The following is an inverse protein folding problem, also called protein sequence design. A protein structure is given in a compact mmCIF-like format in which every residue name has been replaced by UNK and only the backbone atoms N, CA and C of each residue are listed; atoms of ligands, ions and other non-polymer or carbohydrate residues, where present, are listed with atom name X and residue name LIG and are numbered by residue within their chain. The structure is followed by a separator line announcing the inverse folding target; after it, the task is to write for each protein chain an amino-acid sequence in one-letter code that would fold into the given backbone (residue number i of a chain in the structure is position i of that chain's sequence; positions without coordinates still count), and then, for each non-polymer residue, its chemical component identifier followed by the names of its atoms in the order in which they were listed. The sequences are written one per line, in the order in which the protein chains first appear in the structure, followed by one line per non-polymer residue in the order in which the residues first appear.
data_IF_029777810168
#
_entry.id   IF_029777810168
#
_cell.length_a   1.000
_cell.length_b   1.000
_cell.length_c   1.000
_cell.angle_alpha   90.00
_cell.angle_beta   90.00
_cell.angle_gamma   90.00
#
_symmetry.space_group_name_H-M   'P 1'
#
loop_
_entity.id
_entity.type
_entity.pdbx_description
1 polymer ?
#
# COMPACT_ATOMS: atom_id res chain seq x y z
N UNK A 1 -2.78 -24.01 -13.01
CA UNK A 1 -2.55 -25.02 -11.78
C UNK A 1 -0.80 -25.18 -11.38
N UNK A 2 0.17 -24.78 -10.24
CA UNK A 2 1.47 -24.91 -10.17
C UNK A 2 1.97 -25.70 -8.96
N UNK A 3 2.50 -26.16 -9.02
CA UNK A 3 3.30 -27.44 -7.76
C UNK A 3 4.79 -27.85 -7.71
N UNK A 4 5.25 -28.02 -7.06
CA UNK A 4 6.40 -28.72 -6.74
C UNK A 4 6.51 -30.33 -5.91
N UNK A 5 7.11 -30.66 -6.72
CA UNK A 5 7.86 -32.17 -6.20
C UNK A 5 9.36 -32.43 -5.85
N UNK A 6 8.97 -32.95 -4.42
CA UNK A 6 9.96 -32.86 -3.53
C UNK A 6 11.35 -33.78 -3.90
N UNK A 7 10.95 -34.50 -4.51
CA UNK A 7 11.95 -35.59 -4.72
C UNK A 7 12.38 -35.03 -6.82
N UNK A 8 13.55 -35.36 -7.07
CA UNK A 8 14.06 -35.04 -8.82
C UNK A 8 13.97 -35.67 -9.47
N UNK A 9 13.18 -37.20 -9.13
CA UNK A 9 12.64 -38.28 -9.82
C UNK A 9 12.10 -37.85 -10.98
N UNK A 10 12.84 -38.35 -12.14
CA UNK A 10 12.08 -38.25 -13.20
C UNK A 10 10.68 -39.46 -13.27
N UNK A 11 9.54 -39.04 -14.58
CA UNK A 11 8.16 -39.76 -14.09
C UNK A 11 7.02 -39.21 -15.21
N UNK A 12 6.01 -40.15 -15.19
CA UNK A 12 5.10 -39.20 -15.88
C UNK A 12 3.93 -38.71 -15.13
N UNK A 13 3.58 -37.60 -15.31
CA UNK A 13 2.27 -36.86 -14.98
C UNK A 13 1.35 -37.26 -15.75
N UNK A 14 0.00 -38.00 -15.47
CA UNK A 14 -0.89 -38.20 -15.68
C UNK A 14 -2.42 -37.24 -15.62
N UNK A 15 -2.71 -36.55 -16.30
CA UNK A 15 -4.45 -36.03 -16.24
C UNK A 15 -5.28 -36.39 -16.82
N UNK A 16 -6.22 -36.61 -15.77
CA UNK A 16 -7.81 -37.07 -16.00
C UNK A 16 -8.62 -36.08 -15.89
N UNK A 17 -9.54 -35.84 -17.17
CA UNK A 17 -10.77 -35.22 -16.81
C UNK A 17 -11.87 -35.70 -17.37
N UNK A 18 -13.19 -35.27 -17.61
CA UNK A 18 -14.23 -35.48 -18.56
C UNK A 18 -14.32 -34.46 -19.27
N UNK A 19 -14.34 -34.41 -20.56
CA UNK A 19 -14.53 -33.56 -21.68
C UNK A 19 -15.85 -33.30 -21.98
N UNK A 20 -16.09 -32.32 -22.77
CA UNK A 20 -17.88 -31.50 -23.17
C UNK A 20 -18.23 -32.71 -23.88
N UNK A 21 -19.59 -33.44 -23.56
CA UNK A 21 -20.33 -34.88 -24.35
C UNK A 21 -20.02 -35.57 -23.58
N UNK A 22 -19.10 -35.97 -22.09
CA UNK A 22 -19.14 -36.99 -21.18
C UNK A 22 -17.76 -38.07 -21.50
N UNK A 23 -17.32 -37.79 -22.31
CA UNK A 23 -16.40 -38.37 -22.77
C UNK A 23 -14.71 -38.31 -22.16
N UNK A 24 -14.41 -38.74 -21.42
CA UNK A 24 -12.98 -39.30 -20.23
C UNK A 24 -11.99 -38.61 -21.58
N UNK A 25 -11.26 -37.97 -20.58
CA UNK A 25 -10.11 -37.44 -21.56
C UNK A 25 -8.73 -37.94 -20.69
N UNK A 26 -7.89 -38.58 -20.87
CA UNK A 26 -6.76 -38.80 -20.08
C UNK A 26 -5.54 -38.52 -21.20
N UNK A 27 -4.61 -37.78 -20.16
CA UNK A 27 -3.11 -37.02 -21.16
C UNK A 27 -2.15 -37.40 -20.71
N UNK A 28 -0.96 -37.77 -20.34
CA UNK A 28 -0.01 -38.01 -19.84
C UNK A 28 1.45 -37.37 -20.76
N UNK A 29 2.08 -36.44 -19.65
CA UNK A 29 3.57 -35.47 -20.00
C UNK A 29 4.60 -36.66 -19.27
N UNK A 30 5.69 -36.76 -19.71
CA UNK A 30 6.55 -37.52 -19.85
C UNK A 30 7.58 -36.01 -18.58
N UNK A 31 7.79 -35.93 -17.80
CA UNK A 31 8.75 -35.35 -16.75
C UNK A 31 9.80 -35.57 -16.47
N UNK A 32 10.96 -34.56 -17.01
CA UNK A 32 12.41 -34.72 -16.46
C UNK A 32 12.66 -33.96 -15.72
N UNK A 33 13.76 -34.30 -14.57
CA UNK A 33 14.42 -32.95 -14.22
C UNK A 33 15.95 -33.35 -13.97
N UNK A 34 16.07 -33.56 -15.28
CA UNK A 34 18.19 -34.13 -15.59
C UNK A 34 18.66 -33.07 -15.31
N UNK A 35 18.32 -31.50 -15.41
CA UNK A 35 18.90 -30.27 -15.74
C UNK A 35 19.48 -30.05 -13.64
N UNK A 36 20.85 -29.92 -13.72
CA UNK A 36 21.36 -28.88 -12.54
C UNK A 36 20.56 -28.12 -12.46
N UNK A 37 20.28 -27.17 -11.36
CA UNK A 37 19.65 -26.29 -10.84
C UNK A 37 18.52 -26.10 -11.51
N UNK A 38 18.13 -26.46 -12.67
CA UNK A 38 16.34 -25.98 -13.15
C UNK A 38 16.74 -24.87 -13.45
N UNK A 39 15.16 -23.93 -13.45
CA UNK A 39 14.87 -23.07 -14.09
C UNK A 39 14.20 -22.57 -12.89
N UNK A 40 15.10 -21.04 -12.49
CA UNK A 40 14.83 -20.27 -10.95
C UNK A 40 13.49 -19.85 -11.44
N UNK A 41 13.01 -18.78 -12.78
CA UNK A 41 11.75 -18.54 -12.79
C UNK A 41 10.45 -19.12 -12.57
N UNK A 42 10.57 -20.45 -13.07
CA UNK A 42 9.44 -21.27 -12.62
C UNK A 42 9.54 -21.45 -11.34
N UNK A 43 10.69 -21.73 -10.24
CA UNK A 43 10.64 -21.84 -9.25
C UNK A 43 10.18 -20.62 -8.51
N UNK A 44 10.01 -18.85 -9.12
CA UNK A 44 9.40 -18.44 -8.50
C UNK A 44 8.19 -18.23 -8.61
N UNK A 45 7.47 -18.12 -9.65
CA UNK A 45 6.30 -18.64 -10.19
C UNK A 45 5.68 -19.32 -9.27
N UNK A 46 6.21 -20.39 -9.11
CA UNK A 46 5.16 -20.87 -7.70
C UNK A 46 5.26 -20.55 -6.22
N UNK A 47 6.56 -20.11 -6.21
CA UNK A 47 6.95 -19.04 -4.80
C UNK A 47 5.34 -18.27 -4.77
N UNK A 48 5.71 -17.12 -5.48
CA UNK A 48 4.73 -16.08 -5.43
C UNK A 48 2.69 -17.07 -5.69
N UNK A 49 2.38 -17.48 -6.39
CA UNK A 49 1.26 -18.74 -6.41
C UNK A 49 1.01 -19.61 -4.54
N UNK A 50 2.18 -19.79 -4.26
CA UNK A 50 2.13 -20.35 -2.82
C UNK A 50 1.88 -19.15 -1.76
N UNK A 51 2.71 -18.66 -2.00
CA UNK A 51 2.19 -17.02 -1.15
C UNK A 51 0.89 -16.58 -1.26
N UNK A 52 0.70 -16.43 -2.31
CA UNK A 52 -1.00 -16.33 -2.41
C UNK A 52 -2.08 -17.44 -2.20
N UNK A 53 -1.94 -18.33 -2.46
CA UNK A 53 -2.95 -19.24 -1.26
C UNK A 53 -2.59 -19.34 0.17
N UNK A 54 -1.38 -19.19 1.12
CA UNK A 54 -1.35 -19.18 2.24
C UNK A 54 -1.97 -17.77 2.43
N UNK A 55 -1.72 -16.90 2.03
CA UNK A 55 -2.71 -15.89 2.08
C UNK A 55 -4.47 -15.68 2.02
N UNK A 56 -4.94 -16.42 1.45
CA UNK A 56 -6.09 -16.19 0.79
C UNK A 56 -6.89 -17.41 2.29
N UNK A 57 -6.07 -18.47 2.87
CA UNK A 57 -6.29 -19.36 3.72
C UNK A 57 -6.25 -17.93 5.30
N UNK A 58 -5.70 -16.94 5.23
CA UNK A 58 -5.82 -16.07 6.09
C UNK A 58 -6.83 -15.04 6.02
N UNK A 59 -7.71 -15.02 5.21
CA UNK A 59 -8.87 -14.16 4.70
C UNK A 59 -9.18 -13.50 6.16
N UNK A 60 -9.87 -14.12 6.46
CA UNK A 60 -10.45 -13.38 8.07
C UNK A 60 -9.86 -13.15 9.22
N UNK A 61 -8.33 -13.18 9.43
CA UNK A 61 -7.51 -12.81 9.88
C UNK A 61 -6.20 -13.45 10.25
N UNK A 62 -5.10 -12.92 10.34
CA UNK A 62 -3.62 -13.46 10.55
C UNK A 62 -3.29 -14.67 11.73
N UNK A 63 -3.02 -15.29 10.96
CA UNK A 63 -2.53 -16.72 11.44
C UNK A 63 -0.97 -17.00 11.69
N UNK A 64 -0.43 -17.16 13.00
CA UNK A 64 1.01 -17.42 13.14
C UNK A 64 1.77 -18.27 11.98
N UNK A 65 1.44 -19.25 11.93
CA UNK A 65 1.52 -20.54 11.75
C UNK A 65 1.89 -20.28 9.84
N UNK A 66 0.80 -19.87 9.47
CA UNK A 66 0.63 -19.03 8.01
C UNK A 66 1.79 -17.84 7.49
N UNK A 67 1.60 -16.77 8.51
CA UNK A 67 2.51 -15.96 8.59
C UNK A 67 4.16 -16.50 8.57
N UNK A 68 4.36 -17.24 9.53
CA UNK A 68 5.64 -17.87 9.23
C UNK A 68 5.90 -18.92 7.76
N UNK A 69 4.71 -19.91 7.69
CA UNK A 69 4.71 -20.15 6.02
C UNK A 69 5.44 -19.23 5.10
N UNK A 70 4.30 -17.63 4.63
CA UNK A 70 4.22 -17.08 4.14
C UNK A 70 6.11 -16.49 4.04
N UNK A 71 6.27 -16.18 5.31
CA UNK A 71 7.87 -15.97 5.62
C UNK A 71 8.79 -16.50 4.43
N UNK A 72 8.98 -17.89 5.12
CA UNK A 72 9.68 -19.02 4.59
C UNK A 72 9.52 -19.07 3.58
N UNK A 73 8.27 -19.22 2.50
CA UNK A 73 8.25 -18.79 1.19
C UNK A 73 9.32 -17.70 0.34
N UNK A 74 9.17 -16.65 1.38
CA UNK A 74 9.60 -15.13 0.42
C UNK A 74 10.66 -15.30 0.52
N UNK A 75 11.23 -15.82 1.87
CA UNK A 75 12.81 -15.56 1.79
C UNK A 75 13.24 -16.80 1.04
N UNK A 76 13.13 -17.40 1.35
CA UNK A 76 13.15 -19.41 0.54
C UNK A 76 13.59 -18.86 -1.03
N UNK A 77 12.56 -18.11 -1.53
CA UNK A 77 12.62 -18.13 -3.57
C UNK A 77 13.02 -16.34 -3.35
N UNK A 78 13.34 -16.03 -2.56
CA UNK A 78 13.81 -14.21 -2.89
C UNK A 78 12.33 -13.08 -3.30
N UNK A 79 11.43 -13.31 -3.30
CA UNK A 79 10.47 -12.82 -2.95
C UNK A 79 9.82 -12.36 -1.93
N UNK A 80 9.62 -10.31 -2.60
CA UNK A 80 8.62 -9.61 -1.33
C UNK A 80 7.29 -10.43 -1.11
N UNK A 81 6.96 -10.10 0.18
CA UNK A 81 5.16 -10.33 0.57
C UNK A 81 5.03 -9.21 1.60
N UNK A 82 3.87 -9.42 2.36
CA UNK A 82 3.30 -8.52 3.22
C UNK A 82 4.78 -8.88 4.71
N UNK A 83 5.21 -9.77 5.03
CA UNK A 83 6.32 -9.66 5.92
C UNK A 83 7.64 -9.97 5.89
N UNK A 84 8.37 -9.29 4.45
CA UNK A 84 9.47 -9.17 4.22
C UNK A 84 9.79 -8.25 3.50
N UNK A 85 10.82 -7.18 4.25
CA UNK A 85 11.33 -6.21 2.78
C UNK A 85 12.89 -6.25 2.76
N UNK A 86 13.13 -5.05 1.46
CA UNK A 86 14.31 -4.93 1.07
C UNK A 86 14.77 -3.76 1.86
N UNK A 87 16.25 -4.35 3.34
CA UNK A 87 17.17 -3.15 3.13
C UNK A 87 18.19 -3.22 2.56
N UNK A 88 18.51 -1.69 2.28
CA UNK A 88 20.02 -1.66 1.82
C UNK A 88 20.97 -1.31 3.02
N UNK A 89 21.88 -2.11 3.31
CA UNK A 89 22.76 -1.42 4.08
C UNK A 89 23.89 -0.65 3.73
N UNK A 90 24.28 0.61 4.05
CA UNK A 90 25.71 1.03 3.58
C UNK A 90 26.86 1.05 4.68
N UNK A 91 27.76 0.69 4.24
CA UNK A 91 29.53 0.70 5.30
C UNK A 91 29.59 1.76 6.00
N UNK A 92 29.26 3.31 4.92
CA UNK A 92 29.91 4.62 5.36
C UNK A 92 28.73 5.07 6.73
N UNK A 93 29.87 5.70 7.48
CA UNK A 93 29.03 5.93 8.90
C UNK A 93 28.64 7.65 8.53
N UNK A 94 26.97 7.68 8.33
CA UNK A 94 27.03 8.91 8.17
C UNK A 94 27.07 10.20 8.87
N UNK A 95 27.40 9.75 9.91
CA UNK A 95 27.72 10.66 10.92
C UNK A 95 28.92 10.29 12.06
N UNK A 96 29.81 11.81 11.63
CA UNK A 96 30.87 12.05 12.56
C UNK A 96 30.79 11.55 13.89
N UNK A 97 31.38 11.13 14.82
CA UNK A 97 31.28 10.13 16.31
C UNK A 97 31.26 11.33 16.98
N UNK A 98 31.99 12.36 16.95
CA UNK A 98 31.85 13.51 17.31
C UNK A 98 31.56 15.38 17.12
N UNK A 99 30.51 14.90 16.14
CA UNK A 99 29.39 15.83 15.42
C UNK A 99 28.04 15.72 15.50
N UNK A 100 27.60 15.79 16.97
CA UNK A 100 26.29 15.60 17.31
C UNK A 100 25.17 16.43 16.07
N UNK A 101 25.03 15.97 15.46
CA UNK A 101 23.52 16.24 14.26
C UNK A 101 23.80 17.56 13.59
N UNK A 102 24.00 17.55 12.37
CA UNK A 102 23.71 18.32 11.63
C UNK A 102 22.63 18.80 11.25
N UNK A 103 21.66 19.71 11.36
CA UNK A 103 20.64 20.29 10.75
C UNK A 103 21.16 20.82 9.43
N UNK A 104 20.24 20.39 8.38
CA UNK A 104 20.65 20.67 6.92
C UNK A 104 19.20 20.84 6.66
N UNK A 105 18.57 22.45 6.29
CA UNK A 105 17.59 22.72 5.63
C UNK A 105 17.57 22.44 4.27
N UNK A 106 16.98 21.39 3.88
CA UNK A 106 16.71 21.17 2.86
C UNK A 106 15.76 22.38 2.00
N UNK A 107 15.74 22.47 1.34
CA UNK A 107 15.06 23.38 0.06
C UNK A 107 13.70 22.30 -0.03
N UNK A 108 12.90 22.54 -0.06
CA UNK A 108 11.33 21.55 -0.29
C UNK A 108 11.54 21.92 -2.19
N UNK A 109 11.66 21.78 -2.72
CA UNK A 109 10.68 21.76 -4.24
C UNK A 109 9.46 22.13 -4.09
N UNK A 110 8.78 23.37 -4.25
CA UNK A 110 7.79 23.75 -4.45
C UNK A 110 7.18 22.77 -5.71
N UNK A 111 5.89 21.62 -6.16
CA UNK A 111 6.01 21.36 -7.78
C UNK A 111 5.61 22.66 -8.22
N UNK A 112 6.07 21.75 -9.81
CA UNK A 112 5.81 23.33 -10.44
C UNK A 112 3.99 23.40 -11.32
N UNK A 113 3.80 24.40 -10.70
CA UNK A 113 2.21 24.75 -10.88
C UNK A 113 1.98 25.59 -9.91
N UNK A 114 2.76 25.40 -8.80
CA UNK A 114 2.15 25.93 -7.50
C UNK A 114 2.27 27.64 -7.08
N UNK A 115 2.29 28.66 -7.95
CA UNK A 115 1.80 29.84 -7.22
C UNK A 115 1.81 30.09 -6.06
N UNK A 116 2.69 30.33 -5.17
CA UNK A 116 2.30 30.57 -3.86
C UNK A 116 1.18 31.65 -3.90
N UNK A 117 0.23 31.07 -3.05
CA UNK A 117 -1.39 32.07 -3.19
C UNK A 117 -0.81 32.84 -1.94
N UNK A 118 -0.51 34.26 -2.30
CA UNK A 118 -0.56 34.60 -0.78
C UNK A 118 -1.76 34.68 0.26
N UNK A 119 -1.58 33.92 1.16
CA UNK A 119 -2.96 33.76 2.01
C UNK A 119 -3.68 34.55 1.99
N UNK A 120 -4.93 34.51 1.34
CA UNK A 120 -6.46 35.76 1.52
C UNK A 120 -6.68 36.10 3.02
N UNK A 121 -5.78 37.21 2.83
CA UNK A 121 -5.54 38.01 4.26
C UNK A 121 -6.75 38.36 5.18
N UNK A 122 -6.08 37.74 6.32
CA UNK A 122 -6.99 38.32 7.13
C UNK A 122 -7.96 39.66 7.03
N UNK A 123 -7.70 40.90 6.46
CA UNK A 123 -8.27 41.61 6.11
C UNK A 123 -9.64 41.58 5.33
N UNK A 124 -9.35 40.24 4.66
CA UNK A 124 -11.13 40.72 4.39
C UNK A 124 -12.12 39.90 5.54
N UNK A 125 -11.64 38.87 5.66
CA UNK A 125 -12.06 38.42 7.71
C UNK A 125 -12.44 39.49 7.70
N UNK A 126 -11.85 40.44 8.57
CA UNK A 126 -12.58 41.70 9.46
C UNK A 126 -13.22 42.93 8.81
N UNK A 127 -13.11 42.40 7.52
CA UNK A 127 -13.84 43.65 6.34
C UNK A 127 -15.62 42.77 6.43
N UNK A 128 -15.56 42.03 6.49
CA UNK A 128 -16.99 40.75 6.92
C UNK A 128 -17.11 40.94 7.96
N UNK A 129 -16.74 40.72 9.06
CA UNK A 129 -16.72 40.86 10.20
C UNK A 129 -17.24 42.54 10.48
N UNK A 130 -16.62 43.40 10.32
CA UNK A 130 -17.06 44.47 10.36
C UNK A 130 -18.40 44.68 9.75
N UNK A 131 -18.71 44.58 8.28
CA UNK A 131 -20.03 44.90 7.56
C UNK A 131 -21.03 44.00 8.31
N UNK A 132 -20.70 42.44 9.03
CA UNK A 132 -21.62 41.83 9.80
C UNK A 132 -21.42 42.69 10.90
N UNK A 133 -21.07 43.30 11.91
CA UNK A 133 -21.07 44.05 12.80
C UNK A 133 -22.07 45.10 13.07
N UNK A 134 -21.81 46.09 11.42
CA UNK A 134 -22.58 47.25 11.35
C UNK A 134 -23.91 46.41 11.10
N UNK A 135 -23.75 45.92 10.25
CA UNK A 135 -25.63 45.16 10.28
C UNK A 135 -26.54 45.05 11.15
N UNK A 136 -25.47 44.06 12.38
CA UNK A 136 -26.36 44.04 13.57
C UNK A 136 -26.69 45.25 14.59
N UNK A 137 -25.74 45.77 14.33
CA UNK A 137 -26.39 47.26 15.15
C UNK A 137 -26.76 48.16 14.42
N UNK A 138 -27.29 48.29 13.28
CA UNK A 138 -28.25 49.08 12.50
C UNK A 138 -29.77 48.41 12.94
N UNK A 139 -29.76 46.61 12.37
CA UNK A 139 -31.07 46.19 12.90
C UNK A 139 -31.33 46.51 14.42
N UNK A 140 -30.95 46.06 15.26
CA UNK A 140 -31.06 46.37 16.68
C UNK A 140 -31.65 48.16 16.82
N UNK A 141 -30.49 48.89 16.37
CA UNK A 141 -31.19 50.05 16.59
C UNK A 141 -32.31 50.80 15.75
N UNK A 142 -32.45 50.15 14.79
CA UNK A 142 -34.13 49.76 14.32
C UNK A 142 -34.86 49.70 15.20
N UNK A 143 -34.76 48.38 16.05
CA UNK A 143 -35.65 47.79 16.52
C UNK A 143 -35.81 48.36 18.14
N UNK A 144 -34.86 49.17 18.55
CA UNK A 144 -34.88 49.93 19.78
C UNK A 144 -35.88 51.37 18.98
N UNK A 145 -35.90 52.27 18.04
CA UNK A 145 -36.58 53.07 17.66
C UNK A 145 -38.11 53.08 17.18
N UNK A 146 -38.67 51.34 17.09
CA UNK A 146 -39.30 51.23 16.57
C UNK A 146 -40.12 50.97 18.14
N UNK A 147 -39.56 50.77 18.91
CA UNK A 147 -39.74 50.95 20.24
C UNK A 147 -40.60 52.07 20.99
N UNK A 148 -39.53 52.96 20.77
CA UNK A 148 -39.95 54.55 21.27
C UNK A 148 -41.40 55.40 20.06
N UNK A 149 -41.37 54.64 18.93
CA UNK A 149 -42.86 55.21 18.16
C UNK A 149 -43.85 54.94 19.07
N UNK A 150 -43.87 53.37 19.57
CA UNK A 150 -45.02 52.49 19.50
C UNK A 150 -45.60 52.83 21.26
N UNK A 151 -44.88 53.91 21.59
CA UNK A 151 -45.50 54.46 23.38
C UNK A 151 -45.87 55.58 23.45
N UNK A 152 -46.51 56.09 22.69
CA UNK A 152 -48.05 57.12 22.60
C UNK A 152 -49.47 56.77 22.29
#
# INVERSE_FOLDING_TARGET
MYGRKQDRLSGNLQITAVAAGGKPYRKTFPLRFDSDGGNEAIAQLWGRAKIKELMLEMTDGEISERVEAVTNVALGYRLMSKYTAFVAVSDEQRVDPNNSSRRQKVKQQTPDGMVGIPEPSFVWAILLFGLYMGWKHWVLLCKAKKFSENSY
#
